data_IF_446438753645
#
_entry.id   IF_446438753645
#
_cell.length_a   1.000
_cell.length_b   1.000
_cell.length_c   1.000
_cell.angle_alpha   90.00
_cell.angle_beta   90.00
_cell.angle_gamma   90.00
#
_symmetry.space_group_name_H-M   'P 1'
#
loop_
_entity.id
_entity.type
_entity.pdbx_description
1 polymer ?
#
# COMPACT_ATOMS: atom_id res chain seq x y z
N UNK A 1 -1.95 8.95 -14.94
CA UNK A 1 -4.15 8.93 -14.48
C UNK A 1 -4.44 7.24 -13.90
N UNK A 2 -5.79 8.12 -13.01
CA UNK A 2 -6.04 6.79 -11.94
C UNK A 2 -6.72 6.13 -13.18
N UNK A 3 -6.60 4.47 -12.84
CA UNK A 3 -7.35 3.13 -13.35
C UNK A 3 -7.66 2.21 -12.35
N UNK A 4 -9.37 2.08 -12.66
CA UNK A 4 -9.48 1.12 -12.05
C UNK A 4 -8.55 -0.67 -12.37
N UNK A 5 -8.99 -1.30 -11.14
CA UNK A 5 -7.92 -2.54 -11.01
C UNK A 5 -9.33 -3.39 -10.01
N UNK A 6 -9.13 -4.77 -10.53
CA UNK A 6 -10.13 -5.11 -9.67
C UNK A 6 -10.13 -5.90 -8.12
N UNK A 7 -8.27 -5.53 -7.76
CA UNK A 7 -8.02 -5.63 -6.80
C UNK A 7 -7.83 -4.66 -5.37
N UNK A 8 -7.80 -3.82 -6.68
CA UNK A 8 -7.61 -1.70 -5.37
C UNK A 8 -9.64 -1.96 -4.94
N UNK A 9 -9.94 -2.23 -4.25
CA UNK A 9 -11.20 -1.57 -3.78
C UNK A 9 -11.22 -0.16 -2.70
N UNK A 10 -12.25 0.49 -3.63
CA UNK A 10 -12.04 1.72 -3.76
C UNK A 10 -13.00 2.19 -2.03
N UNK A 11 -12.57 3.42 -1.79
CA UNK A 11 -13.83 4.14 -0.64
C UNK A 11 -15.07 4.14 -1.23
N UNK A 12 -16.28 3.68 0.02
CA UNK A 12 -17.50 4.04 -0.84
C UNK A 12 -17.96 5.52 -1.05
N UNK A 13 -17.15 5.86 0.11
CA UNK A 13 -17.56 7.76 -0.52
C UNK A 13 -15.92 8.19 -1.59
N UNK A 14 -16.71 9.03 -2.36
CA UNK A 14 -15.69 9.58 -3.33
C UNK A 14 -15.08 10.84 -2.12
N UNK A 15 -15.61 11.56 -1.65
CA UNK A 15 -15.65 12.76 -0.90
C UNK A 15 -14.96 12.24 0.75
N UNK A 16 -14.53 10.76 0.92
CA UNK A 16 -13.93 10.10 2.37
C UNK A 16 -12.64 11.28 2.42
N UNK A 17 -12.67 11.70 3.75
CA UNK A 17 -11.09 12.14 3.92
C UNK A 17 -9.71 11.40 4.33
N UNK A 18 -9.43 12.31 3.56
CA UNK A 18 -7.79 11.57 3.84
C UNK A 18 -6.55 12.16 4.27
N UNK A 19 -5.90 11.44 5.44
CA UNK A 19 -5.06 12.82 5.97
C UNK A 19 -3.39 12.07 5.46
N UNK A 20 -2.03 12.82 5.07
CA UNK A 20 -1.12 12.63 5.22
C UNK A 20 -0.08 13.43 6.31
N UNK A 21 0.44 12.73 6.68
CA UNK A 21 1.56 13.16 7.52
C UNK A 21 2.87 13.26 6.91
N UNK A 22 3.70 14.28 6.89
CA UNK A 22 5.27 14.15 6.52
C UNK A 22 5.62 15.86 7.22
N UNK A 23 6.50 15.32 7.27
CA UNK A 23 7.61 16.28 7.54
C UNK A 23 8.29 17.62 6.68
N UNK A 24 8.47 18.66 7.56
CA UNK A 24 8.64 20.41 6.51
C UNK A 24 9.25 19.67 5.36
N UNK A 25 10.42 19.20 5.47
CA UNK A 25 11.06 18.89 3.81
C UNK A 25 10.66 17.83 3.19
N UNK A 26 9.49 17.09 3.28
CA UNK A 26 8.57 16.74 2.55
C UNK A 26 7.80 17.42 2.03
N UNK A 27 7.32 18.48 2.64
CA UNK A 27 6.59 19.67 2.32
C UNK A 27 6.79 20.74 1.26
N UNK A 28 7.84 20.94 1.57
CA UNK A 28 8.67 21.85 0.73
C UNK A 28 9.04 21.03 -0.59
N UNK A 29 9.58 19.91 -0.71
CA UNK A 29 9.80 19.18 -2.16
C UNK A 29 8.36 18.55 -2.74
N UNK A 30 7.21 18.58 -1.98
CA UNK A 30 5.74 18.28 -2.87
C UNK A 30 5.51 19.71 -3.35
N UNK A 31 5.69 20.71 -2.71
CA UNK A 31 5.25 22.40 -3.60
C UNK A 31 5.98 22.19 -4.57
N UNK A 32 7.22 22.37 -4.11
CA UNK A 32 8.56 22.22 -5.48
C UNK A 32 8.46 21.73 -6.53
N UNK A 33 8.45 20.61 -6.18
CA UNK A 33 7.76 19.69 -7.41
C UNK A 33 6.71 19.65 -7.99
N UNK A 34 5.38 20.15 -7.04
CA UNK A 34 4.00 20.12 -7.88
C UNK A 34 4.14 18.77 -7.50
N UNK A 35 4.09 17.61 -7.13
CA UNK A 35 4.28 16.00 -7.48
C UNK A 35 4.04 15.16 -5.70
N UNK A 36 3.45 14.38 -6.07
CA UNK A 36 3.82 13.21 -4.81
C UNK A 36 5.20 12.33 -5.08
N UNK A 37 5.60 12.22 -4.15
CA UNK A 37 6.57 11.39 -3.64
C UNK A 37 6.10 9.86 -3.87
N UNK A 38 6.73 8.84 -4.33
CA UNK A 38 6.22 7.03 -4.34
C UNK A 38 7.18 6.43 -3.55
N UNK A 39 7.28 5.99 -2.32
CA UNK A 39 8.24 4.69 -1.92
C UNK A 39 8.24 3.79 -2.68
N UNK A 40 9.35 3.13 -3.10
CA UNK A 40 9.88 1.71 -3.44
C UNK A 40 8.92 0.82 -2.38
N UNK A 41 8.28 -0.37 -2.99
CA UNK A 41 7.86 -1.07 -1.33
C UNK A 41 8.69 -1.57 -0.74
N UNK A 42 10.16 -2.22 -1.52
CA UNK A 42 11.21 -2.24 -0.59
C UNK A 42 11.80 -1.38 0.77
N UNK A 43 11.40 -0.37 0.21
CA UNK A 43 11.45 0.81 1.41
C UNK A 43 10.65 1.58 2.62
N UNK A 44 8.98 0.97 2.59
CA UNK A 44 8.74 1.04 3.13
C UNK A 44 8.42 0.87 5.01
N UNK A 45 9.66 -0.31 4.94
CA UNK A 45 9.82 -0.36 6.63
C UNK A 45 9.61 -1.82 7.37
N UNK A 46 8.21 -1.93 7.10
CA UNK A 46 7.82 -3.51 7.12
C UNK A 46 8.46 -4.74 6.58
N UNK A 47 8.99 -5.53 6.94
CA UNK A 47 9.90 -6.64 6.21
C UNK A 47 8.61 -7.25 5.90
N UNK A 48 7.22 -7.38 6.48
CA UNK A 48 6.22 -8.25 5.19
C UNK A 48 5.71 -7.55 4.28
N UNK A 49 5.68 -6.29 4.22
CA UNK A 49 5.34 -5.68 2.95
C UNK A 49 5.39 -6.35 1.84
N UNK A 50 4.42 -6.62 1.09
CA UNK A 50 4.85 -6.72 -0.13
C UNK A 50 5.57 -8.99 -0.37
N UNK A 51 5.02 -9.27 1.02
CA UNK A 51 4.59 -10.86 0.86
C UNK A 51 3.32 -11.29 1.40
N UNK A 52 3.66 -12.47 0.88
CA UNK A 52 2.43 -13.49 1.37
C UNK A 52 2.29 -13.85 2.67
N UNK A 53 1.49 -14.57 3.09
CA UNK A 53 1.15 -15.12 4.21
C UNK A 53 1.79 -15.85 4.78
N UNK A 54 1.73 -16.45 6.24
CA UNK A 54 2.49 -17.99 6.54
C UNK A 54 1.99 -18.77 6.48
N UNK A 55 0.33 -18.81 6.57
CA UNK A 55 -0.99 -19.73 6.08
C UNK A 55 -0.44 -19.86 4.01
N UNK A 56 -0.28 -18.60 3.55
CA UNK A 56 0.13 -19.19 2.06
C UNK A 56 0.99 -20.17 2.20
N UNK A 57 2.55 -19.69 2.66
CA UNK A 57 3.59 -20.84 2.19
C UNK A 57 3.50 -21.93 2.85
N UNK A 58 2.65 -21.96 3.99
CA UNK A 58 2.46 -23.62 4.80
C UNK A 58 1.13 -24.79 3.97
N UNK A 59 0.14 -24.03 3.32
CA UNK A 59 -0.80 -24.85 2.40
C UNK A 59 -0.35 -24.93 0.77
N UNK A 60 0.17 -23.76 0.73
CA UNK A 60 0.57 -23.79 -0.97
C UNK A 60 1.08 -25.46 -1.15
N UNK A 61 1.37 -26.01 -0.55
CA UNK A 61 2.50 -27.48 -0.96
C UNK A 61 1.06 -28.41 -1.26
N UNK A 62 -0.02 -28.50 -0.18
CA UNK A 62 -1.56 -29.13 -0.49
C UNK A 62 -2.01 -28.80 -2.00
N UNK A 63 -2.23 -27.27 -1.73
CA UNK A 63 -3.31 -26.51 -2.83
C UNK A 63 -2.78 -26.48 -4.16
N UNK A 64 -1.41 -26.83 -4.30
CA UNK A 64 -0.74 -26.84 -5.42
C UNK A 64 0.09 -28.28 -5.54
N UNK A 65 -0.70 -29.04 -5.07
CA UNK A 65 -0.20 -30.55 -5.11
C UNK A 65 0.23 -31.05 -6.67
N UNK A 66 1.39 -31.50 -7.05
CA UNK A 66 1.86 -31.22 -8.44
C UNK A 66 2.21 -30.58 -9.32
N UNK A 67 2.75 -29.35 -8.61
CA UNK A 67 3.49 -28.14 -9.25
C UNK A 67 4.68 -28.76 -8.85
N UNK A 68 5.58 -28.45 -9.72
CA UNK A 68 6.90 -29.01 -9.38
C UNK A 68 7.67 -27.33 -9.02
N UNK A 69 8.66 -28.06 -7.43
CA UNK A 69 9.10 -27.04 -6.39
C UNK A 69 9.74 -26.12 -7.22
N UNK A 70 10.59 -26.11 -8.32
CA UNK A 70 11.44 -24.63 -8.88
C UNK A 70 10.09 -23.33 -9.38
N UNK A 71 8.94 -24.26 -9.65
CA UNK A 71 8.02 -22.97 -10.16
C UNK A 71 7.37 -21.84 -8.78
N UNK A 72 7.62 -22.66 -7.63
CA UNK A 72 7.52 -21.80 -6.28
C UNK A 72 8.77 -21.26 -5.71
N UNK A 73 9.84 -21.66 -6.03
CA UNK A 73 10.86 -20.68 -5.98
C UNK A 73 10.99 -19.46 -7.08
N UNK A 74 10.82 -19.78 -8.05
CA UNK A 74 10.81 -19.14 -9.35
C UNK A 74 9.47 -17.51 -9.19
N UNK A 75 8.50 -18.50 -8.31
CA UNK A 75 7.45 -17.12 -7.69
C UNK A 75 7.98 -16.11 -7.06
N UNK A 76 9.07 -16.78 -6.09
CA UNK A 76 9.54 -16.12 -4.68
C UNK A 76 10.49 -14.83 -5.48
N UNK A 77 11.28 -15.23 -6.00
CA UNK A 77 12.34 -14.30 -7.20
C UNK A 77 11.50 -13.39 -7.67
N UNK A 78 10.47 -13.87 -8.09
CA UNK A 78 9.47 -13.02 -9.53
C UNK A 78 9.27 -12.07 -8.84
N UNK A 79 8.78 -12.16 -7.04
CA UNK A 79 8.25 -11.48 -6.56
C UNK A 79 9.10 -10.27 -5.91
N UNK A 80 10.39 -11.00 -5.18
CA UNK A 80 11.45 -9.93 -4.66
C UNK A 80 12.11 -8.84 -5.57
N UNK A 81 11.61 -9.40 -7.20
CA UNK A 81 12.05 -8.44 -7.97
C UNK A 81 10.88 -7.24 -8.03
N UNK A 82 10.01 -7.82 -8.29
CA UNK A 82 8.30 -6.83 -8.08
C UNK A 82 8.60 -5.87 -7.39
N UNK A 83 9.12 -6.21 -6.27
CA UNK A 83 8.99 -5.03 -4.73
C UNK A 83 9.97 -4.10 -5.03
N UNK A 84 10.79 -4.13 -6.00
CA UNK A 84 11.95 -3.21 -6.24
C UNK A 84 10.85 -2.20 -7.64
N UNK A 85 10.16 -2.67 -8.02
CA UNK A 85 9.99 -2.12 -9.22
C UNK A 85 8.24 -1.50 -9.11
N UNK A 86 7.66 -1.69 -7.95
CA UNK A 86 6.05 -1.53 -7.12
C UNK A 86 6.76 -0.14 -6.50
N UNK A 87 6.00 1.15 -7.04
CA UNK A 87 5.81 2.43 -6.13
C UNK A 87 4.89 2.70 -5.51
N UNK A 88 4.40 3.23 -4.55
CA UNK A 88 3.59 3.29 -3.35
C UNK A 88 3.38 4.41 -3.02
N UNK A 89 2.42 5.08 -2.74
CA UNK A 89 2.01 6.55 -2.56
C UNK A 89 0.66 6.11 -0.48
N UNK A 90 1.16 6.43 0.04
CA UNK A 90 0.27 5.90 1.20
C UNK A 90 -0.61 7.30 1.88
N UNK A 91 -1.85 7.08 2.41
CA UNK A 91 -2.84 8.19 2.91
C UNK A 91 -3.40 7.78 4.25
N UNK A 92 -3.92 8.09 5.18
CA UNK A 92 -4.89 7.51 6.27
C UNK A 92 -5.95 8.09 5.89
N UNK A 93 -6.73 7.04 5.80
CA UNK A 93 -8.82 7.48 5.58
C UNK A 93 -9.37 7.10 6.81
N UNK A 94 -9.64 8.64 6.98
CA UNK A 94 -10.33 8.84 8.26
C UNK A 94 -10.70 10.08 8.12
N UNK A 95 -12.47 10.70 8.77
CA UNK A 95 -12.82 11.79 9.11
C UNK A 95 -12.30 12.69 9.92
N UNK A 96 -11.39 12.34 10.48
CA UNK A 96 -10.78 13.02 11.57
C UNK A 96 -9.36 12.60 11.75
N UNK A 97 -8.48 13.57 12.35
CA UNK A 97 -7.15 13.54 12.27
C UNK A 97 -6.92 12.95 13.25
N UNK A 98 -5.76 12.44 13.34
CA UNK A 98 -4.93 10.85 14.33
C UNK A 98 -4.19 11.63 15.26
N UNK A 99 -4.01 11.41 16.00
CA UNK A 99 -3.07 11.64 17.22
C UNK A 99 -2.04 10.53 17.12
N UNK A 100 -2.64 9.59 16.96
CA UNK A 100 -1.21 8.01 17.04
C UNK A 100 -0.64 9.04 15.85
N UNK A 101 -1.02 8.68 14.03
CA UNK A 101 -0.66 9.46 13.31
C UNK A 101 0.56 10.14 13.07
N UNK A 102 0.57 11.10 13.89
CA UNK A 102 1.27 12.33 14.36
C UNK A 102 2.21 11.51 14.68
N UNK A 103 2.48 10.73 15.88
CA UNK A 103 3.76 10.34 16.24
C UNK A 103 4.36 9.46 15.75
N UNK A 104 3.32 8.51 14.34
CA UNK A 104 4.15 7.09 13.60
C UNK A 104 4.72 7.76 12.76
N UNK A 105 4.57 8.51 12.29
CA UNK A 105 4.93 9.49 10.63
C UNK A 105 6.15 10.51 10.85
N UNK A 106 6.04 11.20 12.14
CA UNK A 106 6.90 12.45 12.22
C UNK A 106 8.35 11.73 13.25
N UNK A 107 9.14 11.96 13.21
CA UNK A 107 10.57 12.52 13.83
C UNK A 107 10.75 13.25 15.00
N UNK A 108 9.72 14.16 14.31
CA UNK A 108 10.07 15.72 16.11
C UNK A 108 8.53 16.13 15.40
N UNK A 109 8.44 17.36 16.86
CA UNK A 109 7.26 17.68 16.85
C UNK A 109 6.93 19.09 15.35
N UNK A 110 7.61 18.73 14.62
CA UNK A 110 7.45 19.65 13.62
C UNK A 110 7.08 18.87 12.60
N UNK A 111 6.40 18.99 12.14
CA UNK A 111 5.47 18.22 11.19
C UNK A 111 3.67 19.02 10.33
N UNK A 112 3.46 18.47 9.17
CA UNK A 112 2.45 18.96 8.63
C UNK A 112 1.45 17.80 8.25
N UNK A 113 0.44 18.07 8.29
CA UNK A 113 -0.75 16.81 8.18
C UNK A 113 -1.96 17.97 6.90
N UNK A 114 -1.32 16.69 5.86
CA UNK A 114 -2.12 17.28 3.99
C UNK A 114 -3.75 17.03 4.51
N UNK A 115 -4.74 17.57 4.22
CA UNK A 115 -5.87 16.52 4.24
C UNK A 115 -6.25 16.71 2.62
N UNK A 116 -6.89 15.45 2.35
CA UNK A 116 -7.45 15.94 1.05
C UNK A 116 -9.09 14.85 1.11
N UNK A 117 -9.29 14.90 -0.04
CA UNK A 117 -10.51 13.53 -0.31
C UNK A 117 -9.97 12.69 -1.77
N UNK A 118 -10.58 11.07 -1.59
CA UNK A 118 -10.06 10.64 -2.59
C UNK A 118 -10.71 11.06 -3.73
N UNK A 119 -11.53 11.51 -4.11
CA UNK A 119 -11.81 12.40 -5.51
C UNK A 119 -10.54 13.05 -6.02
N UNK A 120 -10.36 14.61 -5.18
CA UNK A 120 -9.41 15.29 -5.18
C UNK A 120 -7.92 14.44 -5.79
N UNK A 121 -7.37 13.60 -4.97
CA UNK A 121 -6.45 12.85 -4.93
C UNK A 121 -6.27 12.24 -7.04
N UNK A 122 -7.68 11.41 -6.81
CA UNK A 122 -7.46 10.77 -7.83
C UNK A 122 -7.20 11.61 -9.53
N UNK A 123 -7.96 12.88 -9.05
CA UNK A 123 -8.05 14.04 -10.27
C UNK A 123 -6.76 14.78 -10.33
N UNK A 124 -6.07 14.71 -9.07
CA UNK A 124 -4.88 15.37 -9.38
C UNK A 124 -3.79 14.41 -9.89
N UNK A 125 -3.86 13.33 -9.89
CA UNK A 125 -2.69 12.13 -11.13
C UNK A 125 -2.85 12.06 -12.23
N UNK A 126 -2.64 13.41 -12.76
CA UNK A 126 -2.94 13.46 -14.55
C UNK A 126 -2.30 12.90 -15.64
N UNK A 127 -0.67 12.10 -14.69
CA UNK A 127 0.42 11.70 -15.95
C UNK A 127 -0.07 10.50 -16.55
N UNK A 128 -0.42 10.75 -17.67
CA UNK A 128 -0.70 10.12 -19.06
C UNK A 128 0.61 8.64 -19.38
N UNK A 129 1.74 8.97 -18.99
CA UNK A 129 2.66 7.54 -18.95
C UNK A 129 2.21 6.41 -17.69
N UNK A 130 2.03 6.96 -16.90
CA UNK A 130 2.25 6.12 -15.43
C UNK A 130 0.34 5.99 -15.20
N UNK A 131 0.04 4.58 -15.52
CA UNK A 131 -1.15 3.91 -14.69
C UNK A 131 -0.98 4.32 -13.38
N UNK A 132 -2.05 5.05 -12.08
CA UNK A 132 -1.85 4.51 -10.99
C UNK A 132 -3.29 4.10 -10.54
N UNK A 133 -3.05 3.22 -9.62
CA UNK A 133 -4.68 2.25 -8.83
C UNK A 133 -4.19 2.66 -7.72
N UNK A 134 -5.43 3.05 -7.41
CA UNK A 134 -5.97 3.59 -5.44
C UNK A 134 -6.99 3.15 -5.20
N UNK A 135 -6.75 2.36 -4.26
CA UNK A 135 -7.54 0.97 -2.98
C UNK A 135 -7.32 0.84 -1.63
N UNK A 136 -7.71 0.76 -0.88
CA UNK A 136 -7.90 0.35 0.85
C UNK A 136 -7.04 -1.03 0.84
N UNK A 137 -6.12 -0.80 1.87
CA UNK A 137 -5.26 -1.93 2.43
C UNK A 137 -6.25 -2.24 3.16
N UNK A 138 -6.20 -3.91 2.68
CA UNK A 138 -6.74 -5.37 3.50
C UNK A 138 -5.91 -5.74 4.71
N UNK A 139 -6.71 -5.88 6.03
CA UNK A 139 -5.91 -6.26 7.09
C UNK A 139 -6.19 -7.66 7.34
N UNK A 140 -5.06 -8.44 7.16
CA UNK A 140 -5.52 -9.96 7.46
C UNK A 140 -4.66 -10.54 8.86
N UNK A 141 -4.55 -11.99 9.14
CA UNK A 141 -4.07 -12.08 10.10
C UNK A 141 -3.14 -13.64 9.00
N UNK A 142 -1.96 -13.11 9.40
CA UNK A 142 -0.63 -13.61 8.30
C UNK A 142 -0.38 -14.79 8.71
N UNK A 143 -0.30 -15.19 10.18
CA UNK A 143 -0.36 -17.24 10.95
C UNK A 143 -1.79 -17.64 10.37
N UNK A 144 -2.97 -17.13 9.59
CA UNK A 144 -4.14 -18.08 9.89
C UNK A 144 -4.54 -18.19 8.75
N UNK A 145 -4.85 -16.75 7.42
CA UNK A 145 -5.62 -15.81 6.61
C UNK A 145 -4.94 -16.12 5.26
N UNK A 146 -5.35 -16.84 4.62
CA UNK A 146 -4.68 -17.26 2.99
C UNK A 146 -4.91 -15.87 2.17
N UNK A 147 -3.61 -15.44 1.77
CA UNK A 147 -3.61 -14.49 1.05
C UNK A 147 -4.05 -14.80 -0.42
N UNK A 148 -4.92 -13.91 -1.34
CA UNK A 148 -5.42 -14.43 -2.72
C UNK A 148 -4.28 -14.65 -3.58
N UNK A 149 -3.89 -15.40 -4.01
CA UNK A 149 -2.95 -15.96 -5.31
C UNK A 149 -3.58 -15.69 -6.75
N UNK A 150 -2.92 -15.38 -8.03
CA UNK A 150 -3.50 -15.64 -9.52
C UNK A 150 -2.96 -13.76 -9.70
N UNK A 151 -2.56 -12.55 -9.28
CA UNK A 151 -2.74 -11.56 -9.28
C UNK A 151 -1.27 -11.05 -8.50
N UNK A 152 -0.27 -10.28 -8.92
CA UNK A 152 0.65 -10.07 -8.29
C UNK A 152 0.65 -8.98 -7.49
N UNK A 153 -0.38 -8.32 -7.41
CA UNK A 153 -0.83 -7.04 -6.98
C UNK A 153 -1.21 -7.92 -5.61
N UNK A 154 -1.67 -8.10 -5.11
CA UNK A 154 -2.60 -8.68 -3.93
C UNK A 154 -1.75 -8.28 -2.89
N UNK A 155 -0.11 -9.11 -2.68
CA UNK A 155 0.77 -8.75 -1.51
C UNK A 155 1.12 -7.32 -1.18
N UNK A 156 0.58 -6.00 -2.01
CA UNK A 156 0.99 -4.76 -1.89
C UNK A 156 -0.72 -4.16 -1.56
N UNK A 157 -1.62 -4.63 -1.45
CA UNK A 157 -3.11 -4.14 -0.73
C UNK A 157 -3.26 -5.20 0.26
N UNK A 158 -2.46 -5.92 0.83
CA UNK A 158 -2.94 -6.87 2.00
C UNK A 158 -1.83 -6.36 3.45
N UNK A 159 -2.75 -6.06 4.36
CA UNK A 159 -1.24 -6.30 5.40
C UNK A 159 -1.60 -6.85 6.58
N UNK A 160 -0.72 -7.28 7.07
CA UNK A 160 -0.89 -7.49 8.83
C UNK A 160 -1.51 -6.84 9.64
N UNK A 161 -2.24 -7.78 10.45
CA UNK A 161 -3.60 -7.12 11.17
C UNK A 161 -3.30 -6.00 11.92
N UNK A 162 -2.07 -5.85 12.84
CA UNK A 162 -1.34 -4.98 13.42
C UNK A 162 -1.29 -3.76 13.15
N UNK A 163 -1.37 -3.87 11.84
CA UNK A 163 -1.27 -2.40 11.35
C UNK A 163 -2.53 -1.76 10.46
N UNK A 164 -3.86 -2.29 11.48
CA UNK A 164 -5.12 -2.16 10.68
C UNK A 164 -5.62 -0.80 11.45
N UNK A 165 -4.97 -0.32 12.66
CA UNK A 165 -5.22 1.17 12.84
C UNK A 165 -4.83 2.60 12.05
N UNK A 166 -4.05 2.02 11.26
CA UNK A 166 -3.01 2.50 9.72
C UNK A 166 -4.59 3.36 8.89
N UNK A 167 -5.59 2.63 9.06
CA UNK A 167 -6.74 2.83 7.76
C UNK A 167 -5.90 3.03 6.47
N UNK A 168 -4.97 2.48 5.96
CA UNK A 168 -4.11 3.16 4.65
C UNK A 168 -4.81 2.44 2.99
N UNK A 169 -5.14 3.90 2.63
CA UNK A 169 -5.37 4.07 1.23
C UNK A 169 -4.13 4.27 0.55
N UNK A 170 -4.18 3.47 -0.04
CA UNK A 170 -2.31 3.36 -1.21
C UNK A 170 -2.86 3.46 -2.74
#
# INVERSE_FOLDING_TARGET
>A
MYKEHPVFEKPENENAKIWRYIDFTKFVSLLDKSALFFTRADRLGDPFEGSYSRANIKLRPEMYKGMPLNALDNLSRFYQIFMKYTAINCWHLSEYESAAMWKLYLKSNEGIAVQSTFDLLKTALKDEKHGVFIGNVKYIDFEKDWLPEGNALYPFVHKRKSFEHERELR
#
